data_IF_459360925328
#
_entry.id   IF_459360925328
#
_cell.length_a   1.000
_cell.length_b   1.000
_cell.length_c   1.000
_cell.angle_alpha   90.00
_cell.angle_beta   90.00
_cell.angle_gamma   90.00
#
_symmetry.space_group_name_H-M   'P 1'
#
loop_
_entity.id
_entity.type
_entity.pdbx_description
1 polymer ?
#
# COMPACT_ATOMS: atom_id res chain seq x y z
N UNK A 1 -10.67 52.08 -3.89
CA UNK A 1 -11.60 50.87 -3.14
C UNK A 1 -12.03 50.32 -3.92
N UNK A 2 -11.72 49.34 -4.17
CA UNK A 2 -12.82 48.25 -5.40
C UNK A 2 -12.55 46.84 -4.93
N UNK A 3 -13.28 46.18 -4.88
CA UNK A 3 -13.41 44.73 -4.83
C UNK A 3 -12.80 43.30 -5.88
N UNK A 4 -12.05 42.95 -4.95
CA UNK A 4 -11.42 41.93 -5.89
C UNK A 4 -12.28 39.95 -4.87
N UNK A 5 -12.97 39.69 -5.63
CA UNK A 5 -13.90 38.21 -5.40
C UNK A 5 -12.86 37.18 -5.23
N UNK A 6 -12.12 36.79 -3.99
CA UNK A 6 -11.32 35.30 -4.53
C UNK A 6 -12.66 34.37 -4.65
N UNK A 7 -13.05 33.83 -6.15
CA UNK A 7 -13.87 32.36 -5.90
C UNK A 7 -12.62 30.97 -5.34
N UNK A 8 -13.57 30.85 -4.07
CA UNK A 8 -13.10 29.67 -3.34
C UNK A 8 -13.76 28.30 -4.39
N UNK A 9 -13.41 27.97 -5.22
CA UNK A 9 -13.43 26.78 -5.71
C UNK A 9 -13.21 25.54 -4.64
N UNK A 10 -13.85 25.13 -3.75
CA UNK A 10 -14.18 24.06 -3.28
C UNK A 10 -13.96 23.01 -4.10
N UNK A 11 -13.63 21.96 -4.38
CA UNK A 11 -13.34 20.70 -5.24
C UNK A 11 -13.39 19.70 -3.79
N UNK A 12 -15.10 19.43 -3.70
CA UNK A 12 -14.85 18.49 -2.74
C UNK A 12 -14.93 17.17 -3.75
N UNK A 13 -13.52 16.40 -3.48
CA UNK A 13 -12.91 15.29 -4.00
C UNK A 13 -13.49 14.22 -2.65
N UNK A 14 -14.70 13.67 -2.81
CA UNK A 14 -14.98 12.59 -2.19
C UNK A 14 -14.65 10.98 -2.59
N UNK A 15 -13.68 11.03 -2.70
CA UNK A 15 -12.86 9.77 -3.20
C UNK A 15 -12.68 9.69 -1.65
N UNK A 16 -12.91 7.83 -1.11
CA UNK A 16 -12.79 7.75 -0.10
C UNK A 16 -11.57 6.64 -1.09
N UNK A 17 -10.26 7.77 -0.11
CA UNK A 17 -9.04 7.81 0.29
C UNK A 17 -8.95 7.25 1.73
N UNK A 18 -8.33 6.13 1.83
CA UNK A 18 -7.99 5.43 3.32
C UNK A 18 -6.85 7.03 3.60
N UNK A 19 -7.62 7.39 4.46
CA UNK A 19 -7.11 8.74 5.33
C UNK A 19 -5.86 9.53 4.55
N UNK A 20 -6.25 10.69 3.57
CA UNK A 20 -5.64 11.53 3.20
C UNK A 20 -6.04 13.04 4.17
N UNK A 21 -5.70 12.51 5.40
CA UNK A 21 -5.72 14.15 6.50
C UNK A 21 -5.67 13.56 8.11
N UNK A 22 -4.48 13.46 8.51
CA UNK A 22 -4.74 13.86 9.95
C UNK A 22 -4.90 12.68 11.04
N UNK A 23 -5.79 12.11 11.15
CA UNK A 23 -6.50 11.31 12.17
C UNK A 23 -6.63 9.82 11.49
N UNK A 24 -5.85 9.46 10.94
CA UNK A 24 -6.10 7.64 11.13
C UNK A 24 -5.57 7.38 12.45
N UNK A 25 -6.64 7.30 13.27
CA UNK A 25 -6.36 6.63 14.72
C UNK A 25 -7.43 5.77 14.06
N UNK A 26 -6.89 4.09 14.17
CA UNK A 26 -7.59 2.70 14.35
C UNK A 26 -7.61 2.54 13.12
N UNK A 27 -6.98 2.40 12.06
CA UNK A 27 -6.78 0.71 11.09
C UNK A 27 -7.03 -0.53 11.40
N UNK A 28 -8.42 -0.64 12.06
CA UNK A 28 -8.91 -2.06 12.14
C UNK A 28 -8.83 -3.58 11.43
N UNK A 29 -8.04 -4.17 11.87
CA UNK A 29 -8.30 -5.24 10.63
C UNK A 29 -9.15 -6.09 9.86
N UNK A 30 -10.30 -5.71 10.45
CA UNK A 30 -12.13 -5.63 9.44
C UNK A 30 -12.30 -4.61 8.19
N UNK A 31 -11.24 -3.33 8.39
CA UNK A 31 -11.38 -1.99 7.47
C UNK A 31 -10.34 -2.88 6.16
N UNK A 32 -9.30 -3.25 6.73
CA UNK A 32 -7.99 -3.54 5.58
C UNK A 32 -8.30 -4.71 4.27
N UNK A 33 -8.92 -5.85 5.29
CA UNK A 33 -9.62 -6.72 4.06
C UNK A 33 -10.78 -6.26 3.18
N UNK A 34 -11.27 -5.17 3.59
CA UNK A 34 -12.51 -4.70 2.23
C UNK A 34 -11.68 -4.00 1.42
N UNK A 35 -10.80 -3.34 1.77
CA UNK A 35 -9.22 -2.45 1.01
C UNK A 35 -9.52 -2.94 -0.48
N UNK A 36 -9.33 -2.36 -1.30
CA UNK A 36 -9.48 -2.47 -2.86
C UNK A 36 -8.43 -2.18 -3.32
N UNK A 37 -7.60 -3.11 -3.49
CA UNK A 37 -6.07 -2.63 -3.57
C UNK A 37 -6.05 -2.27 -4.69
N UNK A 38 -6.58 -2.93 -5.97
CA UNK A 38 -6.46 -2.75 -7.66
C UNK A 38 -6.19 -1.28 -7.34
N UNK A 39 -7.75 -0.50 -6.96
CA UNK A 39 -8.02 0.76 -7.09
C UNK A 39 -7.28 2.05 -6.09
N UNK A 40 -6.79 1.27 -5.01
CA UNK A 40 -5.92 2.04 -3.57
C UNK A 40 -4.27 2.21 -4.69
N UNK A 41 -3.74 1.02 -5.17
CA UNK A 41 -2.99 1.36 -5.54
C UNK A 41 -2.43 1.34 -7.23
N UNK A 42 -3.43 1.84 -7.73
CA UNK A 42 -3.56 2.52 -9.04
C UNK A 42 -2.40 3.55 -9.63
N UNK A 43 -1.20 3.34 -9.79
CA UNK A 43 -0.29 4.64 -10.07
C UNK A 43 -0.83 5.21 -11.28
N UNK A 44 -1.66 4.95 -11.96
CA UNK A 44 -1.91 5.68 -13.08
C UNK A 44 -2.93 6.92 -12.81
N UNK A 45 -3.56 6.71 -12.28
CA UNK A 45 -5.16 6.97 -11.49
C UNK A 45 -4.47 8.27 -10.47
N UNK A 46 -3.82 7.43 -9.21
CA UNK A 46 -3.56 8.14 -8.55
C UNK A 46 -2.11 8.95 -7.99
N UNK A 47 -1.33 8.49 -9.20
CA UNK A 47 -0.24 9.20 -8.85
C UNK A 47 0.63 8.12 -7.44
N UNK A 48 2.19 8.12 -8.46
CA UNK A 48 3.53 7.67 -7.53
C UNK A 48 3.57 8.06 -6.04
N UNK A 49 3.05 9.42 -5.38
CA UNK A 49 3.37 9.93 -4.25
C UNK A 49 1.97 9.24 -3.77
N UNK A 50 1.51 9.35 -3.96
CA UNK A 50 0.14 8.84 -3.11
C UNK A 50 -0.28 7.24 -2.57
N UNK A 51 0.47 6.56 -4.19
CA UNK A 51 0.37 5.25 -3.64
C UNK A 51 1.54 5.29 -2.26
N UNK A 52 2.60 5.50 -2.75
CA UNK A 52 3.40 5.42 -2.03
C UNK A 52 3.43 5.50 -0.65
N UNK A 53 2.42 6.80 -0.46
CA UNK A 53 1.98 7.59 1.22
C UNK A 53 0.83 5.95 1.45
N UNK A 54 0.35 5.31 0.76
CA UNK A 54 -0.57 4.11 1.19
C UNK A 54 0.49 2.65 1.57
N UNK A 55 1.64 2.63 0.86
CA UNK A 55 2.54 2.00 1.14
C UNK A 55 3.58 2.02 2.70
N UNK A 56 3.61 3.20 2.68
CA UNK A 56 4.28 3.92 4.02
C UNK A 56 3.64 3.42 5.43
N UNK A 57 1.93 3.85 5.15
CA UNK A 57 0.62 3.47 6.06
C UNK A 57 0.31 1.98 5.86
N UNK A 58 0.12 1.45 5.35
CA UNK A 58 -0.06 -0.32 5.61
C UNK A 58 1.89 -1.04 6.18
N UNK A 59 2.77 -0.93 5.16
CA UNK A 59 3.69 -1.62 5.51
C UNK A 59 4.11 -1.78 7.52
N UNK A 60 3.85 -0.45 7.77
CA UNK A 60 4.32 -0.78 9.03
C UNK A 60 3.44 -1.81 9.85
N UNK A 61 2.18 -1.94 10.11
CA UNK A 61 1.72 -2.95 10.49
C UNK A 61 1.84 -4.48 9.82
N UNK A 62 2.23 -4.49 9.10
CA UNK A 62 2.40 -5.69 8.08
C UNK A 62 4.25 -6.16 8.90
N UNK A 63 4.99 -5.61 9.01
CA UNK A 63 6.00 -5.79 9.97
C UNK A 63 5.93 -6.07 10.91
N UNK A 64 5.39 -5.06 12.40
CA UNK A 64 4.81 -5.14 13.07
C UNK A 64 4.20 -6.66 13.55
N UNK A 65 3.00 -6.86 12.58
CA UNK A 65 2.88 -8.67 12.50
C UNK A 65 3.27 -9.63 12.29
N UNK A 66 4.77 -9.36 11.41
CA UNK A 66 5.55 -10.24 11.45
C UNK A 66 5.32 -10.99 9.63
N UNK A 67 4.38 -10.64 9.54
CA UNK A 67 3.61 -10.49 7.97
C UNK A 67 4.47 -10.04 6.25
N UNK A 68 5.41 -9.41 6.81
CA UNK A 68 5.62 -8.38 5.62
C UNK A 68 6.16 -9.31 4.66
N UNK A 69 5.42 -8.92 3.64
CA UNK A 69 5.30 -9.63 2.37
C UNK A 69 7.02 -9.78 1.09
N UNK A 70 7.46 -10.58 1.31
CA UNK A 70 9.09 -10.62 0.21
C UNK A 70 8.89 -11.61 -0.37
N UNK A 71 9.57 -11.22 -1.60
CA UNK A 71 9.95 -11.16 -3.47
C UNK A 71 11.51 -12.02 -3.42
N UNK A 72 11.57 -12.37 -4.31
CA UNK A 72 12.85 -12.68 -4.95
C UNK A 72 14.03 -11.77 -3.58
N UNK A 73 13.64 -11.82 -2.32
CA UNK A 73 14.45 -11.61 -1.16
C UNK A 73 14.50 -9.82 -1.07
N UNK A 74 13.50 -9.30 -1.64
CA UNK A 74 13.35 -8.10 -1.20
C UNK A 74 11.89 -8.18 -0.40
N UNK A 75 11.99 -7.38 0.54
CA UNK A 75 10.53 -6.45 1.20
C UNK A 75 10.06 -5.93 0.60
N UNK A 76 8.73 -5.40 0.98
CA UNK A 76 7.69 -4.29 0.75
C UNK A 76 8.76 -3.24 1.55
N UNK A 77 8.88 -3.24 2.29
CA UNK A 77 10.19 -1.97 2.97
C UNK A 77 11.07 -1.75 2.12
N UNK A 78 11.71 -2.80 0.96
CA UNK A 78 12.80 -2.09 0.30
C UNK A 78 12.09 -1.63 -0.84
N UNK A 79 11.12 -2.12 -1.04
CA UNK A 79 10.33 -0.96 -2.47
C UNK A 79 9.96 -0.07 -1.95
N UNK A 80 9.46 0.80 -1.12
CA UNK A 80 9.33 1.87 -0.27
C UNK A 80 10.27 2.73 -0.10
N UNK A 81 11.96 1.87 0.32
CA UNK A 81 12.63 2.75 -0.08
C UNK A 81 13.02 3.12 -0.95
N UNK A 82 13.62 1.84 -1.95
CA UNK A 82 13.90 2.23 -3.19
C UNK A 82 12.84 3.16 -4.11
N UNK A 83 11.53 3.30 -4.10
CA UNK A 83 10.72 4.23 -4.63
C UNK A 83 11.05 5.55 -3.89
N UNK A 84 11.09 5.60 -2.74
CA UNK A 84 11.52 6.64 -1.83
C UNK A 84 12.51 7.60 -2.47
N UNK A 85 13.75 6.67 -2.88
CA UNK A 85 14.93 7.48 -3.13
C UNK A 85 14.78 7.90 -4.13
N UNK A 86 14.11 6.97 -5.36
CA UNK A 86 14.01 7.31 -7.09
C UNK A 86 12.99 8.90 -7.21
N UNK A 87 12.08 9.23 -6.01
CA UNK A 87 11.55 10.30 -6.41
C UNK A 87 12.51 11.62 -6.19
N UNK A 88 13.09 11.23 -4.81
CA UNK A 88 14.45 12.12 -4.25
C UNK A 88 15.43 12.30 -5.16
N UNK A 89 15.57 11.51 -5.79
CA UNK A 89 16.91 11.81 -7.17
C UNK A 89 15.90 12.03 -8.45
N UNK A 90 14.92 12.32 -8.46
CA UNK A 90 14.16 12.50 -9.66
C UNK A 90 14.03 11.93 -10.80
N UNK A 91 14.56 10.18 -10.69
CA UNK A 91 14.35 9.09 -11.18
C UNK A 91 13.18 8.72 -11.38
N UNK A 92 13.55 8.25 -13.22
CA UNK A 92 12.20 7.34 -14.00
C UNK A 92 12.29 5.57 -13.40
N UNK A 93 13.43 5.56 -13.10
CA UNK A 93 13.71 4.44 -12.25
C UNK A 93 13.98 4.19 -10.57
N UNK A 94 13.60 2.92 -10.40
CA UNK A 94 14.05 2.66 -8.63
C UNK A 94 15.09 1.59 -8.45
N UNK A 95 15.60 1.80 -8.01
CA UNK A 95 16.79 0.80 -7.79
C UNK A 95 16.83 -0.27 -6.54
N UNK A 96 16.60 -1.47 -6.40
CA UNK A 96 15.61 -2.50 -5.33
C UNK A 96 16.74 -3.36 -4.98
N UNK A 97 17.60 -3.38 -4.35
CA UNK A 97 18.18 -4.33 -3.47
C UNK A 97 17.09 -5.89 -3.49
N UNK A 98 17.75 -6.79 -3.84
CA UNK A 98 17.30 -8.30 -4.10
C UNK A 98 18.60 -8.64 -3.51
N UNK A 99 18.60 -9.96 -3.12
CA UNK A 99 19.60 -10.91 -1.98
C UNK A 99 21.16 -10.59 -2.76
N UNK A 100 21.09 -11.24 -3.69
CA UNK A 100 22.99 -11.28 -4.62
C UNK A 100 23.02 -9.99 -5.61
N UNK A 101 21.60 -9.02 -5.81
CA UNK A 101 21.70 -7.94 -6.81
C UNK A 101 20.61 -7.02 -6.85
N UNK A 102 21.08 -5.90 -7.47
CA UNK A 102 20.08 -4.46 -7.24
C UNK A 102 19.47 -4.35 -8.91
N UNK A 103 18.16 -4.67 -8.64
CA UNK A 103 17.45 -4.41 -9.74
C UNK A 103 16.93 -2.95 -10.11
N UNK A 104 17.09 -2.74 -11.28
CA UNK A 104 16.42 -0.98 -11.79
C UNK A 104 15.16 -1.81 -12.18
N UNK A 105 13.89 -0.75 -11.85
CA UNK A 105 12.70 -1.32 -12.10
C UNK A 105 11.96 -0.02 -12.39
N UNK A 106 10.80 0.15 -13.60
CA UNK A 106 9.93 1.26 -13.09
C UNK A 106 9.58 1.89 -12.09
N UNK A 107 9.79 3.14 -11.77
CA UNK A 107 9.42 3.75 -10.57
C UNK A 107 7.83 3.76 -10.34
N UNK A 108 6.93 3.68 -11.40
CA UNK A 108 5.40 3.37 -11.01
C UNK A 108 5.37 2.26 -10.79
N UNK A 109 5.62 0.92 -11.31
CA UNK A 109 5.79 -0.35 -10.80
C UNK A 109 6.22 -0.76 -9.90
N UNK A 110 7.34 -0.40 -8.92
CA UNK A 110 8.04 -0.37 -7.59
C UNK A 110 7.02 0.22 -6.59
N UNK A 111 6.66 1.69 -7.18
CA UNK A 111 5.73 2.23 -6.19
C UNK A 111 3.84 0.91 -5.67
N UNK A 112 3.55 0.67 -7.27
CA UNK A 112 2.66 -0.18 -7.33
C UNK A 112 2.91 -1.50 -6.96
N UNK A 113 4.34 -2.16 -6.76
CA UNK A 113 4.46 -3.22 -5.84
C UNK A 113 4.55 -3.03 -4.68
N UNK A 114 5.14 -1.78 -4.74
CA UNK A 114 5.57 -1.81 -2.42
C UNK A 114 4.18 -1.66 -2.19
N UNK A 115 3.13 -0.41 -2.49
CA UNK A 115 1.63 -0.44 -2.16
C UNK A 115 0.68 -2.21 -1.82
N UNK A 116 1.05 -2.77 -3.00
CA UNK A 116 0.10 -4.29 -3.34
C UNK A 116 0.71 -5.10 -2.08
N UNK A 117 2.15 -5.08 -1.96
CA UNK A 117 2.50 -6.11 -1.06
C UNK A 117 2.19 -5.77 0.20
N UNK A 118 2.15 -4.19 0.42
CA UNK A 118 1.71 -4.28 1.82
C UNK A 118 0.43 -4.39 2.47
N UNK A 119 -0.40 -3.78 1.69
CA UNK A 119 -1.96 -4.28 2.44
C UNK A 119 -2.43 -5.32 1.85
N UNK A 120 -1.78 -6.51 0.82
CA UNK A 120 -1.83 -7.77 0.31
C UNK A 120 -1.65 -8.43 1.55
N UNK A 121 -0.20 -8.34 2.05
CA UNK A 121 0.26 -9.01 3.50
C UNK A 121 -0.71 -9.04 4.42
N UNK A 122 -1.51 -8.05 5.17
CA UNK A 122 -2.66 -7.79 5.66
C UNK A 122 -3.63 -8.91 6.19
N UNK A 123 -3.95 -8.45 4.20
CA UNK A 123 -5.36 -9.22 3.74
C UNK A 123 -5.18 -10.69 3.74
N UNK A 124 -3.68 -11.19 3.71
CA UNK A 124 -3.38 -12.50 3.96
C UNK A 124 -3.47 -13.09 5.13
N UNK A 125 -2.83 -12.57 6.09
CA UNK A 125 -2.73 -12.64 7.07
C UNK A 125 -4.29 -12.67 7.79
N UNK A 126 -5.64 -11.65 7.36
CA UNK A 126 -6.41 -11.83 8.11
C UNK A 126 -7.66 -12.87 7.34
N UNK A 127 -7.49 -13.19 6.04
CA UNK A 127 -7.42 -14.69 5.27
C UNK A 127 -7.41 -16.01 6.34
N UNK A 128 -5.82 -15.89 6.21
CA UNK A 128 -5.47 -17.12 7.34
C UNK A 128 -6.17 -17.27 8.74
N UNK A 129 -6.35 -16.46 8.99
CA UNK A 129 -6.42 -16.27 10.58
C UNK A 129 -8.42 -16.92 10.42
N UNK A 130 -8.96 -16.21 9.58
CA UNK A 130 -10.38 -16.79 9.26
C UNK A 130 -10.81 -18.31 8.80
N UNK A 131 -10.17 -18.93 8.07
CA UNK A 131 -9.69 -19.87 6.79
C UNK A 131 -8.94 -21.39 7.44
N UNK A 132 -8.47 -20.60 9.15
CA UNK A 132 -7.11 -21.85 9.69
C UNK A 132 -8.25 -22.88 9.68
N UNK A 133 -9.04 -22.67 10.68
CA UNK A 133 -10.15 -23.67 11.31
C UNK A 133 -11.22 -24.40 10.34
N UNK A 134 -11.14 -23.79 9.25
CA UNK A 134 -11.80 -24.75 8.36
C UNK A 134 -11.05 -25.27 7.71
N UNK A 135 -9.67 -25.22 7.24
CA UNK A 135 -8.54 -26.10 6.85
C UNK A 135 -8.25 -27.60 8.37
N UNK A 136 -8.67 -27.77 9.06
CA UNK A 136 -8.93 -28.79 10.22
C UNK A 136 -9.40 -29.98 9.68
N UNK A 137 -9.08 -30.92 9.62
CA UNK A 137 -10.41 -32.30 8.69
C UNK A 137 -10.77 -32.34 10.03
N UNK A 138 -11.96 -32.63 9.89
CA UNK A 138 -13.06 -32.79 10.40
C UNK A 138 -14.24 -31.53 11.57
N UNK A 139 -13.84 -30.30 11.25
CA UNK A 139 -14.20 -29.17 11.74
C UNK A 139 -15.10 -28.07 11.23
N UNK A 140 -15.27 -28.60 10.11
CA UNK A 140 -16.50 -28.19 9.37
C UNK A 140 -16.79 -27.64 8.00
N UNK A 141 -16.07 -28.94 6.87
CA UNK A 141 -16.56 -29.21 5.47
C UNK A 141 -17.27 -29.93 5.66
N UNK A 142 -18.59 -29.89 5.43
CA UNK A 142 -19.71 -30.70 4.37
C UNK A 142 -19.47 -30.55 3.26
N UNK A 143 -18.86 -31.64 2.82
CA UNK A 143 -18.54 -31.77 1.18
C UNK A 143 -20.41 -32.66 1.09
#
# INVERSE_FOLDING_TARGET
>A
MKSIYSITIAIALTVSFGCISGNCKNLSSANISKVNVKKVCDVKKNGVKAVLAQAKLYNPIAVKHQVEFMRFGATASEYIRATSEAIKNNSSTANVKQKKKVVKMKLEYTAWRACTFSIRALQQENEANMHYKKAIPGDGYKY
#
